data_IF_340323844606
#
_entry.id   IF_340323844606
#
_cell.length_a   1.000
_cell.length_b   1.000
_cell.length_c   1.000
_cell.angle_alpha   90.00
_cell.angle_beta   90.00
_cell.angle_gamma   90.00
#
_symmetry.space_group_name_H-M   'P 1'
#
loop_
_entity.id
_entity.type
_entity.pdbx_description
1 polymer ?
#
# COMPACT_ATOMS: atom_id res chain seq x y z
N UNK A 1 -28.71 37.63 -21.50
CA UNK A 1 -29.39 36.26 -20.91
C UNK A 1 -28.03 35.39 -21.52
N UNK A 2 -27.35 35.24 -20.68
CA UNK A 2 -25.74 34.21 -21.66
C UNK A 2 -26.25 32.70 -20.65
N UNK A 3 -26.36 31.95 -21.50
CA UNK A 3 -27.06 30.74 -21.60
C UNK A 3 -25.34 29.81 -20.66
N UNK A 4 -25.67 29.44 -19.21
CA UNK A 4 -24.74 28.30 -18.43
C UNK A 4 -24.67 27.29 -19.93
N UNK A 5 -22.84 26.86 -19.54
CA UNK A 5 -23.19 25.54 -20.27
C UNK A 5 -22.94 24.67 -19.06
N UNK A 6 -23.50 23.61 -19.15
CA UNK A 6 -22.62 22.23 -17.83
C UNK A 6 -22.02 21.66 -19.06
N UNK A 7 -20.93 21.85 -18.35
CA UNK A 7 -20.12 20.79 -18.85
C UNK A 7 -19.84 19.38 -18.74
N UNK A 8 -20.90 18.45 -19.47
CA UNK A 8 -21.10 17.12 -18.95
C UNK A 8 -19.51 16.68 -19.54
N UNK A 9 -18.79 15.86 -18.60
CA UNK A 9 -17.41 15.25 -18.72
C UNK A 9 -18.39 13.24 -19.32
N UNK A 10 -17.81 13.65 -20.78
CA UNK A 10 -17.54 12.42 -21.19
C UNK A 10 -17.20 11.77 -20.89
N UNK A 11 -17.50 10.31 -20.52
CA UNK A 11 -16.95 8.81 -19.95
C UNK A 11 -16.59 8.33 -21.23
N UNK A 12 -15.70 8.49 -21.94
CA UNK A 12 -15.37 7.48 -23.18
C UNK A 12 -15.51 6.14 -23.25
N UNK A 13 -16.24 5.21 -23.40
CA UNK A 13 -16.05 3.65 -22.65
C UNK A 13 -14.98 2.79 -23.38
N UNK A 14 -13.80 2.61 -22.04
CA UNK A 14 -12.59 2.30 -22.33
C UNK A 14 -11.15 3.11 -21.73
N UNK A 15 -11.98 4.51 -21.43
CA UNK A 15 -10.85 4.97 -20.74
C UNK A 15 -10.78 5.55 -18.91
N UNK A 16 -9.86 5.86 -18.60
CA UNK A 16 -9.83 6.23 -17.03
C UNK A 16 -11.04 7.74 -16.75
N UNK A 17 -11.93 7.59 -15.45
CA UNK A 17 -12.12 8.40 -14.92
C UNK A 17 -11.23 9.60 -14.36
N UNK A 18 -10.87 10.81 -14.62
CA UNK A 18 -9.99 11.64 -14.10
C UNK A 18 -10.64 13.03 -13.32
N UNK A 19 -9.89 12.52 -11.77
CA UNK A 19 -10.79 13.56 -10.83
C UNK A 19 -9.58 14.86 -10.91
N UNK A 20 -10.07 16.23 -11.12
CA UNK A 20 -9.12 17.22 -10.85
C UNK A 20 -9.27 17.92 -9.47
N UNK A 21 -10.34 17.16 -8.30
CA UNK A 21 -10.32 17.61 -6.96
C UNK A 21 -9.20 16.66 -6.16
N UNK A 22 -8.45 17.52 -5.47
CA UNK A 22 -7.52 16.91 -4.57
C UNK A 22 -7.77 15.88 -4.08
N UNK A 23 -6.63 15.17 -3.68
CA UNK A 23 -7.30 13.68 -2.89
C UNK A 23 -7.61 13.89 -1.37
N UNK A 24 -8.78 13.81 -0.89
CA UNK A 24 -9.62 14.01 0.02
C UNK A 24 -8.77 13.67 1.48
N UNK A 25 -7.56 13.04 1.69
CA UNK A 25 -6.98 12.41 3.02
C UNK A 25 -6.50 13.75 3.74
N UNK A 26 -5.86 14.60 3.07
CA UNK A 26 -5.21 15.53 3.61
C UNK A 26 -6.62 17.13 4.14
N UNK A 27 -7.80 17.41 3.35
CA UNK A 27 -8.97 17.45 3.80
C UNK A 27 -9.57 16.93 5.11
N UNK A 28 -10.13 15.88 5.07
CA UNK A 28 -10.49 14.72 5.99
C UNK A 28 -9.50 14.97 7.56
N UNK A 29 -8.10 14.76 7.37
CA UNK A 29 -7.03 14.81 8.36
C UNK A 29 -7.53 16.14 8.70
N UNK A 30 -7.49 17.40 8.39
CA UNK A 30 -7.45 18.57 8.92
C UNK A 30 -8.91 18.42 9.71
N UNK A 31 -9.97 18.48 8.89
CA UNK A 31 -11.59 18.36 9.62
C UNK A 31 -11.31 17.51 11.13
N UNK A 32 -11.21 16.12 10.88
CA UNK A 32 -10.72 15.38 12.36
C UNK A 32 -9.86 15.44 13.37
N UNK A 33 -8.59 16.40 12.85
CA UNK A 33 -7.85 16.91 13.79
C UNK A 33 -8.54 18.36 14.74
N UNK A 34 -9.24 18.79 13.33
CA UNK A 34 -10.26 20.46 14.41
C UNK A 34 -11.14 20.00 15.50
N UNK A 35 -11.93 18.46 15.16
CA UNK A 35 -13.13 18.04 15.81
C UNK A 35 -12.60 17.42 16.87
N UNK A 36 -11.42 16.46 17.62
CA UNK A 36 -10.66 15.79 17.76
C UNK A 36 -9.36 15.97 18.33
N UNK A 37 -8.67 16.92 18.86
CA UNK A 37 -7.16 17.14 18.28
C UNK A 37 -6.82 16.54 19.90
N UNK A 38 -7.24 15.90 20.67
CA UNK A 38 -6.66 14.87 21.39
C UNK A 38 -6.24 13.61 20.45
N UNK A 39 -6.19 13.36 19.70
CA UNK A 39 -5.89 12.39 18.09
C UNK A 39 -4.06 12.92 18.38
N UNK A 40 -3.84 14.05 18.45
CA UNK A 40 -2.31 14.26 18.15
C UNK A 40 -1.39 13.82 19.17
N UNK A 41 -2.38 13.33 20.12
CA UNK A 41 -1.22 12.49 21.42
C UNK A 41 -0.91 11.47 20.98
N UNK A 42 -1.67 10.56 20.40
CA UNK A 42 -1.13 9.63 19.22
C UNK A 42 -0.36 9.71 18.60
N UNK A 43 0.55 10.86 18.31
CA UNK A 43 1.45 10.84 16.81
C UNK A 43 3.13 10.75 17.65
N UNK A 44 3.54 9.86 16.70
CA UNK A 44 4.76 9.13 17.22
C UNK A 44 5.16 8.18 16.82
N UNK A 45 6.54 7.47 16.98
CA UNK A 45 7.27 6.33 16.98
C UNK A 45 6.50 5.20 17.91
N UNK A 46 6.57 4.07 17.38
CA UNK A 46 6.19 3.40 18.93
C UNK A 46 7.48 2.37 18.55
N UNK A 47 8.31 2.45 19.55
CA UNK A 47 9.39 1.36 19.59
C UNK A 47 8.96 0.37 19.72
N UNK A 48 7.67 -0.01 20.52
CA UNK A 48 7.39 -1.59 20.79
C UNK A 48 7.70 -2.57 19.73
N UNK A 49 7.30 -1.90 18.33
CA UNK A 49 7.16 -2.41 17.14
C UNK A 49 8.51 -3.70 16.68
N UNK A 50 9.39 -3.19 17.21
CA UNK A 50 10.73 -3.72 17.40
C UNK A 50 10.48 -5.51 17.97
N UNK A 51 10.02 -5.09 19.09
CA UNK A 51 10.42 -6.43 19.86
C UNK A 51 8.89 -7.15 19.14
N UNK A 52 7.68 -6.70 18.98
CA UNK A 52 6.62 -7.58 18.17
C UNK A 52 6.83 -8.23 16.57
N UNK A 53 8.04 -6.83 15.67
CA UNK A 53 8.84 -7.72 14.68
C UNK A 53 9.81 -8.99 14.90
N UNK A 54 10.27 -8.59 15.98
CA UNK A 54 11.43 -9.23 15.99
C UNK A 54 11.17 -10.81 16.32
N UNK A 55 9.75 -10.93 17.41
CA UNK A 55 9.31 -12.44 17.54
C UNK A 55 8.51 -13.07 16.48
N UNK A 56 7.81 -12.13 15.30
CA UNK A 56 7.16 -12.98 14.05
C UNK A 56 8.60 -13.28 13.13
N UNK A 57 9.79 -12.65 13.19
CA UNK A 57 11.28 -12.86 12.06
C UNK A 57 11.67 -14.42 12.87
N UNK A 58 11.56 -13.93 14.41
CA UNK A 58 12.16 -15.36 14.94
C UNK A 58 11.32 -16.87 14.99
N UNK A 59 9.93 -16.30 15.01
CA UNK A 59 8.97 -17.50 14.71
C UNK A 59 9.04 -18.35 13.92
N UNK A 60 9.06 -17.18 12.35
CA UNK A 60 8.98 -17.74 11.24
C UNK A 60 10.28 -18.58 10.37
N UNK A 61 11.24 -17.82 11.16
CA UNK A 61 12.47 -18.68 10.66
C UNK A 61 12.64 -20.42 11.55
N UNK A 62 12.36 -20.13 12.62
CA UNK A 62 12.02 -21.04 13.79
C UNK A 62 11.15 -22.38 12.82
N UNK A 63 10.20 -21.71 12.65
CA UNK A 63 9.06 -23.04 11.67
C UNK A 63 9.85 -23.34 10.59
N UNK A 64 10.17 -22.11 9.91
CA UNK A 64 11.38 -22.82 8.25
C UNK A 64 12.28 -24.25 8.88
N UNK A 65 13.19 -23.85 10.09
CA UNK A 65 13.96 -24.86 10.63
C UNK A 65 13.53 -26.08 11.04
N UNK A 66 11.93 -26.15 11.39
CA UNK A 66 11.28 -27.41 12.34
C UNK A 66 10.63 -28.16 10.65
N UNK A 67 10.49 -27.19 9.70
CA UNK A 67 10.15 -28.42 9.00
C UNK A 67 11.30 -28.55 7.59
N UNK A 68 12.16 -28.36 8.18
CA UNK A 68 13.28 -28.51 6.98
C UNK A 68 13.28 -29.94 6.41
N UNK A 69 12.87 -30.98 7.24
CA UNK A 69 13.05 -32.64 6.70
C UNK A 69 11.46 -32.74 6.86
N UNK A 70 10.54 -31.90 6.54
CA UNK A 70 9.26 -31.99 6.10
C UNK A 70 9.04 -32.05 5.07
N UNK A 71 8.01 -33.09 4.13
CA UNK A 71 7.24 -33.34 2.79
C UNK A 71 6.41 -31.97 2.55
N UNK A 72 6.66 -32.01 1.24
CA UNK A 72 6.25 -30.78 0.31
C UNK A 72 4.56 -30.74 1.15
N UNK A 73 3.78 -31.86 0.99
CA UNK A 73 2.33 -31.32 1.22
C UNK A 73 1.93 -30.60 2.55
N UNK A 74 3.27 -31.16 3.78
CA UNK A 74 3.27 -30.47 5.02
C UNK A 74 3.97 -29.33 4.42
N UNK A 75 4.74 -29.09 4.35
CA UNK A 75 5.54 -27.61 4.45
C UNK A 75 4.35 -26.57 3.57
N UNK A 76 3.81 -27.35 2.43
CA UNK A 76 2.65 -25.52 1.83
C UNK A 76 1.85 -25.71 2.77
N UNK A 77 1.09 -26.87 3.22
CA UNK A 77 -0.38 -26.64 4.51
C UNK A 77 -0.06 -25.42 5.50
N UNK A 78 1.35 -25.74 5.85
CA UNK A 78 1.82 -24.49 6.98
C UNK A 78 2.09 -23.29 6.20
N UNK A 79 2.40 -22.74 4.85
CA UNK A 79 3.25 -21.61 4.47
C UNK A 79 1.61 -21.56 4.35
N UNK A 80 0.49 -21.62 3.93
CA UNK A 80 -0.38 -21.25 3.59
C UNK A 80 -1.39 -20.79 5.06
N UNK A 81 -1.47 -21.54 5.56
CA UNK A 81 -2.66 -20.84 6.82
C UNK A 81 -1.73 -20.91 7.84
N UNK A 82 -0.55 -20.83 8.13
CA UNK A 82 0.26 -20.14 9.30
C UNK A 82 1.40 -19.01 8.41
N UNK A 83 2.17 -19.46 7.73
CA UNK A 83 3.02 -18.90 7.37
C UNK A 83 2.45 -17.52 6.55
N UNK A 84 1.48 -17.60 5.65
CA UNK A 84 0.46 -16.28 5.13
C UNK A 84 0.21 -15.68 6.06
N UNK A 85 0.29 -15.35 7.41
CA UNK A 85 -0.91 -14.63 8.56
C UNK A 85 0.55 -14.21 8.78
N UNK A 86 1.83 -14.75 8.67
CA UNK A 86 2.72 -13.73 9.32
C UNK A 86 3.59 -13.32 8.39
N UNK A 87 3.49 -13.51 6.94
CA UNK A 87 4.27 -12.76 6.13
C UNK A 87 3.32 -11.17 5.91
N UNK A 88 1.97 -11.57 5.86
CA UNK A 88 1.01 -10.37 6.00
C UNK A 88 1.43 -9.67 7.26
N UNK A 89 1.67 -10.29 8.19
CA UNK A 89 2.43 -9.33 8.89
C UNK A 89 3.34 -8.06 9.05
N UNK A 90 4.47 -9.28 8.85
CA UNK A 90 5.84 -8.29 8.12
C UNK A 90 5.39 -7.31 7.33
N UNK A 91 4.97 -7.76 5.89
CA UNK A 91 4.25 -6.88 5.37
C UNK A 91 4.11 -5.51 6.03
N UNK A 92 2.57 -5.53 6.52
CA UNK A 92 2.49 -4.49 7.08
C UNK A 92 3.87 -3.21 8.07
N UNK A 93 4.67 -4.44 9.27
CA UNK A 93 5.52 -4.17 9.66
C UNK A 93 6.61 -3.15 8.89
N UNK A 94 6.94 -4.24 7.45
CA UNK A 94 7.71 -2.90 6.51
C UNK A 94 7.10 -1.66 6.64
N UNK A 95 5.87 -1.57 6.11
CA UNK A 95 5.07 -0.25 6.05
C UNK A 95 4.83 0.71 6.96
N UNK A 96 4.66 0.41 7.81
CA UNK A 96 4.70 1.37 9.00
C UNK A 96 6.35 1.55 9.22
N UNK A 97 7.43 1.05 8.99
CA UNK A 97 8.65 1.49 9.09
C UNK A 97 9.33 1.97 7.82
N UNK A 98 8.37 1.91 6.87
CA UNK A 98 8.74 2.81 5.72
C UNK A 98 8.26 4.45 6.00
N UNK A 99 7.90 4.94 6.97
CA UNK A 99 7.06 5.72 7.07
C UNK A 99 7.92 6.39 8.59
N UNK A 100 8.87 5.60 9.00
CA UNK A 100 9.67 5.76 10.27
C UNK A 100 8.99 5.46 11.67
N UNK A 101 7.83 4.83 11.50
CA UNK A 101 7.01 4.45 12.93
C UNK A 101 7.28 4.01 13.97
N UNK A 102 9.08 2.96 14.15
CA UNK A 102 9.21 2.60 15.01
C UNK A 102 10.02 3.37 16.00
N UNK A 103 10.83 4.15 14.87
CA UNK A 103 11.95 5.26 15.71
C UNK A 103 12.21 6.41 14.72
N UNK A 104 12.32 7.16 15.94
CA UNK A 104 12.64 8.87 14.99
C UNK A 104 14.19 8.41 14.52
N UNK A 105 14.89 7.91 14.41
CA UNK A 105 15.74 7.66 13.58
C UNK A 105 15.67 6.93 12.22
N UNK A 106 15.53 7.76 11.13
CA UNK A 106 15.41 6.89 9.96
C UNK A 106 16.25 5.64 9.41
N UNK A 107 17.41 5.83 10.06
CA UNK A 107 18.38 4.13 9.52
C UNK A 107 17.87 3.11 10.46
N UNK A 108 17.50 3.49 11.74
CA UNK A 108 17.44 2.77 12.51
C UNK A 108 16.01 1.32 12.07
N UNK A 109 14.99 2.35 11.53
CA UNK A 109 13.35 1.78 10.33
C UNK A 109 14.10 1.22 9.33
N UNK A 110 15.40 1.44 8.51
CA UNK A 110 15.41 1.11 7.56
C UNK A 110 16.15 -0.39 7.60
N UNK A 111 17.13 -0.59 8.88
CA UNK A 111 17.26 -1.74 9.21
C UNK A 111 16.76 -3.05 9.97
N UNK A 112 15.98 -2.23 10.70
CA UNK A 112 15.04 -2.65 10.76
C UNK A 112 14.05 -3.62 9.98
N UNK A 113 13.73 -3.14 9.12
CA UNK A 113 12.88 -3.34 7.59
C UNK A 113 13.84 -4.33 7.06
N UNK A 114 14.80 -4.46 6.56
CA UNK A 114 15.67 -5.29 6.06
C UNK A 114 15.85 -6.76 6.96
N UNK A 115 15.89 -6.46 8.28
CA UNK A 115 15.95 -7.79 9.21
C UNK A 115 13.97 -8.30 9.01
N UNK A 116 13.10 -7.58 9.11
CA UNK A 116 11.66 -8.08 9.08
C UNK A 116 11.75 -8.87 7.58
N UNK A 117 12.25 -7.84 6.51
CA UNK A 117 12.24 -8.73 5.43
C UNK A 117 13.28 -10.42 5.36
N UNK A 118 13.77 -11.08 6.16
CA UNK A 118 14.42 -12.00 5.95
C UNK A 118 13.28 -13.32 6.09
N UNK A 119 12.39 -13.55 6.59
CA UNK A 119 11.82 -14.99 6.31
C UNK A 119 10.90 -14.66 4.90
N UNK A 120 10.73 -13.64 4.54
CA UNK A 120 9.77 -13.10 2.78
C UNK A 120 10.88 -13.59 1.93
N UNK A 121 12.43 -13.52 2.00
CA UNK A 121 13.42 -14.23 1.30
C UNK A 121 13.59 -13.48 -0.26
N UNK A 122 12.34 -12.47 -0.86
CA UNK A 122 12.59 -11.46 -1.49
C UNK A 122 13.12 -10.15 -1.10
N UNK A 123 14.09 -9.55 -1.47
CA UNK A 123 14.96 -8.02 -1.11
C UNK A 123 13.87 -7.16 -1.59
N UNK A 124 12.72 -6.65 -0.45
CA UNK A 124 11.90 -5.77 -1.04
C UNK A 124 11.83 -4.90 -0.49
N UNK A 125 12.02 -4.55 1.52
CA UNK A 125 11.72 -3.59 1.76
C UNK A 125 12.34 -2.26 1.34
N UNK A 126 13.30 -1.93 0.91
CA UNK A 126 13.86 -1.01 0.76
C UNK A 126 13.35 -0.36 -0.24
N UNK A 127 13.06 -0.53 -1.46
CA UNK A 127 12.65 -0.56 -2.56
C UNK A 127 11.18 -0.04 -2.35
N UNK A 128 10.57 -0.90 -1.78
CA UNK A 128 9.10 -0.67 -1.25
C UNK A 128 8.81 0.62 -0.50
N UNK A 129 10.03 0.96 0.49
CA UNK A 129 9.86 2.39 0.88
C UNK A 129 10.09 3.23 0.39
N UNK A 130 11.12 3.31 -0.94
CA UNK A 130 10.92 4.32 -1.85
C UNK A 130 9.57 4.38 -2.34
N UNK A 131 9.07 3.28 -2.94
CA UNK A 131 8.03 3.49 -4.10
C UNK A 131 7.05 3.90 -3.45
N UNK A 132 6.53 3.36 -1.82
CA UNK A 132 5.42 3.67 -1.12
C UNK A 132 5.40 5.23 -0.57
N UNK A 133 6.41 5.96 -0.53
CA UNK A 133 6.71 6.88 0.01
C UNK A 133 6.43 7.79 -1.16
N UNK A 134 6.77 7.35 -2.56
CA UNK A 134 5.93 8.33 -3.46
C UNK A 134 4.50 8.12 -4.32
N UNK A 135 4.01 6.80 -3.55
CA UNK A 135 2.87 6.71 -3.79
C UNK A 135 1.57 7.57 -2.96
N UNK A 136 2.42 7.66 -1.74
CA UNK A 136 1.52 8.79 -0.80
C UNK A 136 1.99 10.35 -0.81
N UNK A 137 3.00 10.53 -1.62
CA UNK A 137 3.53 12.03 -1.82
C UNK A 137 2.42 12.61 -3.64
N UNK A 138 2.37 11.57 -4.17
CA UNK A 138 1.70 11.84 -5.42
C UNK A 138 0.46 10.53 -6.05
N UNK A 139 -0.32 10.29 -5.12
CA UNK A 139 -1.07 9.24 -4.57
C UNK A 139 -2.37 9.42 -5.76
N UNK A 140 -2.34 8.71 -6.29
CA UNK A 140 -3.49 8.85 -7.56
C UNK A 140 -3.06 9.30 -9.15
N UNK A 141 -1.81 10.27 -9.22
CA UNK A 141 -1.32 10.84 -10.27
C UNK A 141 -0.30 9.78 -11.03
N UNK A 142 -1.07 9.74 -11.99
CA UNK A 142 -0.23 8.61 -13.36
C UNK A 142 1.18 9.05 -13.72
N UNK A 143 1.33 7.58 -13.92
CA UNK A 143 3.05 7.82 -14.26
C UNK A 143 3.91 8.18 -13.09
N UNK A 144 3.33 8.18 -11.81
CA UNK A 144 4.26 8.71 -10.50
C UNK A 144 3.94 7.63 -9.58
N UNK A 145 2.48 7.77 -9.49
CA UNK A 145 1.83 6.71 -8.78
C UNK A 145 1.88 5.22 -8.92
N UNK A 146 2.63 4.06 -8.22
CA UNK A 146 2.82 2.89 -9.27
C UNK A 146 1.64 2.36 -8.61
N UNK A 147 0.88 2.46 -7.96
CA UNK A 147 -0.55 1.99 -7.68
C UNK A 147 -1.64 2.00 -8.89
N UNK A 148 -1.40 3.36 -9.56
CA UNK A 148 -2.56 3.36 -10.65
C UNK A 148 -2.09 2.90 -11.71
N UNK A 149 -3.09 1.70 -11.87
CA UNK A 149 -2.91 0.75 -13.07
C UNK A 149 -2.30 1.30 -14.31
N UNK A 150 -1.61 0.82 -15.19
CA UNK A 150 -1.66 1.24 -16.65
C UNK A 150 -2.95 0.54 -17.78
N UNK A 151 -2.39 0.98 -18.64
CA UNK A 151 -3.96 0.93 -19.94
C UNK A 151 -3.40 -0.55 -20.00
N UNK A 152 -2.48 -1.03 -20.38
CA UNK A 152 -2.44 -2.46 -20.41
C UNK A 152 -3.20 -3.47 -19.71
N UNK A 153 -2.96 -3.09 -18.41
CA UNK A 153 -3.39 -3.95 -16.84
C UNK A 153 -5.42 -3.85 -17.14
N UNK A 154 -5.41 -2.15 -17.09
CA UNK A 154 -7.02 -2.25 -17.07
C UNK A 154 -7.73 -2.75 -17.99
N UNK A 155 -7.31 -2.57 -19.43
CA UNK A 155 -7.70 -3.68 -20.30
C UNK A 155 -7.30 -5.52 -20.68
N UNK A 156 -6.58 -5.58 -19.84
CA UNK A 156 -6.34 -7.51 -19.63
C UNK A 156 -7.46 -7.60 -18.43
N UNK A 157 -7.35 -6.91 -17.22
CA UNK A 157 -8.98 -6.90 -16.25
C UNK A 157 -10.06 -7.18 -16.80
N UNK A 158 -10.43 -5.91 -18.29
CA UNK A 158 -11.44 -5.86 -18.40
C UNK A 158 -12.36 -6.86 -19.77
N UNK A 159 -11.18 -7.58 -19.94
CA UNK A 159 -10.78 -8.46 -21.12
C UNK A 159 -11.79 -9.50 -20.87
N UNK A 160 -12.76 -10.09 -21.75
CA UNK A 160 -13.55 -11.24 -21.89
C UNK A 160 -12.96 -12.63 -21.54
N UNK A 161 -11.78 -12.67 -21.38
CA UNK A 161 -10.75 -13.62 -21.20
C UNK A 161 -10.63 -14.23 -19.69
N UNK A 162 -11.05 -12.92 -18.75
CA UNK A 162 -10.91 -13.02 -17.06
C UNK A 162 -12.81 -13.41 -16.79
N UNK A 163 -12.86 -14.78 -16.15
CA UNK A 163 -14.24 -15.21 -15.58
C UNK A 163 -14.54 -14.21 -14.50
N UNK A 164 -15.96 -13.81 -14.19
CA UNK A 164 -16.54 -12.45 -14.23
C UNK A 164 -16.82 -12.71 -12.54
N UNK A 165 -16.49 -13.42 -11.75
CA UNK A 165 -16.20 -13.86 -10.04
C UNK A 165 -15.06 -12.83 -10.17
N UNK A 166 -13.49 -12.64 -10.73
CA UNK A 166 -12.75 -11.87 -10.44
C UNK A 166 -12.69 -10.22 -10.73
N UNK A 167 -13.29 -9.80 -11.41
CA UNK A 167 -13.91 -8.58 -11.64
C UNK A 167 -14.65 -7.70 -10.80
N UNK A 168 -15.25 -8.76 -9.77
CA UNK A 168 -15.42 -8.00 -8.10
C UNK A 168 -14.58 -7.01 -7.71
N UNK A 169 -13.42 -7.21 -8.27
CA UNK A 169 -12.16 -6.29 -7.35
C UNK A 169 -12.38 -5.10 -8.23
N UNK A 170 -12.84 -4.88 -9.28
CA UNK A 170 -12.63 -3.95 -9.84
C UNK A 170 -13.58 -2.65 -10.20
N UNK A 171 -14.72 -2.55 -9.22
CA UNK A 171 -15.95 -1.82 -9.69
C UNK A 171 -15.66 -0.78 -8.66
N UNK A 172 -14.69 -0.07 -8.53
CA UNK A 172 -14.38 1.43 -8.26
C UNK A 172 -13.84 1.81 -9.12
N UNK A 173 -15.00 3.22 -9.78
CA UNK A 173 -14.09 4.12 -10.84
C UNK A 173 -12.74 4.42 -10.12
N UNK A 174 -11.23 3.38 -11.37
CA UNK A 174 -10.12 4.02 -11.30
C UNK A 174 -9.72 5.34 -11.66
N UNK A 175 -10.13 6.10 -10.29
CA UNK A 175 -10.24 7.11 -10.03
C UNK A 175 -8.28 7.59 -10.08
N UNK A 176 -7.74 8.02 -11.57
CA UNK A 176 -6.68 8.60 -11.06
C UNK A 176 -6.38 10.52 -11.60
N UNK A 177 -5.34 10.88 -11.10
CA UNK A 177 -5.45 12.69 -11.36
C UNK A 177 -4.81 13.02 -11.99
N UNK A 178 -4.96 13.95 -12.74
CA UNK A 178 -3.75 14.63 -13.68
C UNK A 178 -2.80 15.78 -13.25
N UNK A 179 -1.78 15.71 -13.85
CA UNK A 179 -0.34 16.21 -13.29
C UNK A 179 0.19 17.85 -13.67
N UNK A 180 -1.27 18.29 -14.33
CA UNK A 180 -1.26 19.60 -14.80
C UNK A 180 -1.47 20.86 -13.67
N UNK A 181 -0.70 20.67 -12.88
CA UNK A 181 -1.09 22.01 -11.40
C UNK A 181 -0.49 21.37 -10.48
N UNK A 182 0.67 20.84 -10.68
CA UNK A 182 1.35 20.79 -9.31
C UNK A 182 2.50 21.98 -9.29
N UNK A 183 2.22 23.27 -9.05
CA UNK A 183 2.50 24.69 -8.35
C UNK A 183 2.23 25.00 -6.96
N UNK A 184 3.32 24.45 -6.35
CA UNK A 184 3.25 25.23 -4.39
C UNK A 184 2.40 24.23 -4.08
N UNK A 185 2.89 23.31 -2.97
CA UNK A 185 4.13 23.94 -2.08
C UNK A 185 3.76 22.67 -1.03
#
# INVERSE_FOLDING_TARGET
MGKGGEDQEGVMAGDFFWSYTDEPHASRRRQILSKYPQIKDLFGPDPSSFFKISVIVFLQLGTAALLHDAGWLKILLVAYFFGSFLNHNLFLAIHELSHNLAFSTPSFNKWLGIFANLPIGVPMSVTFQKYHLEHHRFQGVDGMDMDVPTLTEASFYSSSFMPSGLSLLSQSPLVAGNSSTSLFR
#
